data_IF_778424731911
#
_entry.id   IF_778424731911
#
_cell.length_a   1.000
_cell.length_b   1.000
_cell.length_c   1.000
_cell.angle_alpha   90.00
_cell.angle_beta   90.00
_cell.angle_gamma   90.00
#
_symmetry.space_group_name_H-M   'P 1'
#
loop_
_entity.id
_entity.type
_entity.pdbx_description
1 polymer ?
#
# COMPACT_ATOMS: atom_id res chain seq x y z
N UNK A 1 11.65 -4.22 -21.48
CA UNK A 1 12.67 -3.19 -21.11
C UNK A 1 11.59 -2.44 -20.04
N UNK A 2 12.35 -2.03 -18.85
CA UNK A 2 11.74 -1.38 -17.85
C UNK A 2 11.34 0.04 -18.49
N UNK A 3 9.76 0.14 -18.16
CA UNK A 3 8.80 1.43 -18.47
C UNK A 3 9.84 2.73 -18.28
N UNK A 4 10.34 3.24 -16.85
CA UNK A 4 11.04 3.95 -16.67
C UNK A 4 12.56 4.14 -17.96
N UNK A 5 12.75 3.60 -18.57
CA UNK A 5 14.23 3.34 -19.71
C UNK A 5 13.19 4.48 -20.39
N UNK A 6 11.92 3.70 -20.71
CA UNK A 6 11.37 4.39 -22.13
C UNK A 6 11.59 5.96 -22.21
N UNK A 7 11.53 6.78 -23.21
CA UNK A 7 11.07 8.05 -23.78
C UNK A 7 9.76 8.59 -23.49
N UNK A 8 9.50 9.59 -22.58
CA UNK A 8 7.40 10.03 -22.80
C UNK A 8 7.00 9.82 -23.93
N UNK A 9 7.53 9.84 -25.10
CA UNK A 9 6.26 9.55 -26.38
C UNK A 9 5.81 8.28 -26.41
N UNK A 10 6.80 7.03 -26.05
CA UNK A 10 6.85 6.16 -26.03
C UNK A 10 6.09 5.59 -24.77
N UNK A 11 6.13 6.24 -23.97
CA UNK A 11 5.07 6.00 -22.52
C UNK A 11 3.76 6.06 -22.81
N UNK A 12 3.68 7.10 -23.60
CA UNK A 12 2.16 7.86 -24.03
C UNK A 12 1.90 7.00 -24.83
N UNK A 13 2.40 6.38 -25.91
CA UNK A 13 1.44 5.44 -27.02
C UNK A 13 1.10 4.18 -26.12
N UNK A 14 2.34 3.86 -25.51
CA UNK A 14 1.65 2.90 -24.74
C UNK A 14 0.24 2.56 -23.67
N UNK A 15 0.44 3.78 -22.94
CA UNK A 15 -0.87 4.20 -22.01
C UNK A 15 -2.10 4.53 -23.06
N UNK A 16 -2.43 5.13 -23.99
CA UNK A 16 -3.00 5.22 -25.13
C UNK A 16 -3.19 3.91 -25.48
N UNK A 17 -2.50 3.01 -26.43
CA UNK A 17 -2.77 1.29 -26.56
C UNK A 17 -3.75 0.85 -25.39
N UNK A 18 -3.14 1.06 -24.39
CA UNK A 18 -3.58 0.20 -23.40
C UNK A 18 -4.85 0.65 -22.70
N UNK A 19 -5.40 1.93 -22.88
CA UNK A 19 -6.75 2.07 -22.69
C UNK A 19 -7.80 1.92 -23.24
N UNK A 20 -7.38 2.23 -24.79
CA UNK A 20 -7.88 1.55 -25.82
C UNK A 20 -8.32 0.32 -26.16
N UNK A 21 -7.92 -0.88 -25.56
CA UNK A 21 -7.88 -2.03 -25.49
C UNK A 21 -8.65 -2.49 -24.70
N UNK A 22 -8.63 -1.83 -23.20
CA UNK A 22 -9.25 -2.12 -21.81
C UNK A 22 -10.80 -1.27 -22.05
N UNK A 23 -10.88 -0.36 -22.99
CA UNK A 23 -12.01 -0.24 -23.22
C UNK A 23 -12.55 -0.74 -24.03
N UNK A 24 -12.36 -1.22 -25.51
CA UNK A 24 -13.08 -2.47 -25.96
C UNK A 24 -13.77 -3.75 -25.35
N UNK A 25 -12.93 -3.89 -24.33
CA UNK A 25 -12.88 -5.14 -23.58
C UNK A 25 -14.18 -4.97 -22.56
N UNK A 26 -14.53 -3.55 -22.29
CA UNK A 26 -15.78 -3.46 -21.60
C UNK A 26 -16.75 -2.92 -21.63
N UNK A 27 -17.06 -3.23 -23.08
CA UNK A 27 -18.79 -3.32 -23.37
C UNK A 27 -18.78 -2.70 -24.74
N UNK A 28 -17.79 -3.10 -25.78
CA UNK A 28 -17.25 -2.21 -26.78
C UNK A 28 -17.43 -0.93 -26.96
N UNK A 29 -19.12 -0.25 -27.24
CA UNK A 29 -19.33 1.37 -28.14
C UNK A 29 -20.26 2.45 -26.36
N UNK A 30 -19.85 1.21 -25.75
CA UNK A 30 -20.85 1.85 -24.69
C UNK A 30 -19.98 2.94 -23.92
N UNK A 31 -18.84 3.20 -23.64
CA UNK A 31 -17.85 4.23 -23.16
C UNK A 31 -17.85 5.47 -24.19
N UNK A 32 -18.22 4.83 -25.61
CA UNK A 32 -18.39 6.24 -27.01
C UNK A 32 -19.48 6.69 -27.24
N UNK A 33 -20.47 6.23 -26.09
CA UNK A 33 -21.71 6.77 -26.71
C UNK A 33 -22.56 8.12 -26.66
N UNK A 34 -21.66 8.82 -25.53
CA UNK A 34 -21.97 9.98 -25.48
C UNK A 34 -20.86 10.86 -25.11
N UNK A 35 -20.50 12.39 -25.34
CA UNK A 35 -19.97 13.15 -24.41
C UNK A 35 -19.30 13.25 -23.78
N UNK A 36 -20.19 12.80 -22.19
CA UNK A 36 -19.83 12.63 -20.92
C UNK A 36 -18.82 11.65 -20.74
N UNK A 37 -19.24 10.24 -21.24
CA UNK A 37 -17.96 8.94 -21.87
C UNK A 37 -17.03 9.20 -21.82
N UNK A 38 -16.87 9.77 -23.26
CA UNK A 38 -15.53 10.51 -24.03
C UNK A 38 -15.09 11.33 -22.94
N UNK A 39 -15.53 12.72 -22.67
CA UNK A 39 -15.08 12.84 -21.56
C UNK A 39 -13.84 12.31 -20.44
N UNK A 40 -15.03 11.40 -19.56
CA UNK A 40 -14.28 10.69 -18.86
C UNK A 40 -12.75 9.50 -19.28
N UNK A 41 -12.59 9.10 -21.10
CA UNK A 41 -11.85 8.38 -20.74
C UNK A 41 -10.92 9.30 -21.74
N UNK A 42 -10.98 10.77 -21.59
CA UNK A 42 -9.96 12.31 -21.63
C UNK A 42 -9.16 12.03 -20.05
N UNK A 43 -9.96 11.93 -19.01
CA UNK A 43 -9.77 12.13 -18.04
C UNK A 43 -9.08 11.00 -16.95
N UNK A 44 -9.57 9.82 -17.38
CA UNK A 44 -8.61 8.41 -17.10
C UNK A 44 -7.11 7.98 -17.88
N UNK A 45 -7.11 8.63 -19.47
CA UNK A 45 -5.63 8.79 -19.50
C UNK A 45 -5.01 9.76 -19.13
N UNK A 46 -4.87 10.72 -18.80
CA UNK A 46 -4.44 12.12 -17.76
C UNK A 46 -4.34 11.75 -16.49
N UNK A 47 -5.29 11.00 -15.35
CA UNK A 47 -4.71 10.03 -14.62
C UNK A 47 -3.47 9.00 -14.81
N UNK A 48 -3.49 8.52 -15.68
CA UNK A 48 -2.78 7.21 -16.07
C UNK A 48 -1.61 7.45 -16.45
N UNK A 49 -1.37 8.88 -17.24
CA UNK A 49 -0.19 9.70 -17.84
C UNK A 49 0.27 10.00 -16.23
N UNK A 50 -0.15 10.94 -15.89
CA UNK A 50 0.47 11.54 -14.52
C UNK A 50 0.99 10.36 -13.56
N UNK A 51 0.11 9.32 -13.40
CA UNK A 51 0.47 8.06 -12.31
C UNK A 51 1.98 7.65 -13.20
N UNK A 52 1.97 7.29 -14.04
CA UNK A 52 3.43 6.55 -14.74
C UNK A 52 4.18 7.63 -14.65
N UNK A 53 3.98 9.02 -14.99
CA UNK A 53 5.14 10.27 -14.22
C UNK A 53 5.67 9.94 -13.77
N UNK A 54 4.73 10.15 -12.09
CA UNK A 54 5.03 10.47 -10.48
C UNK A 54 5.63 8.85 -10.31
N UNK A 55 5.05 8.01 -10.90
CA UNK A 55 6.26 6.08 -10.39
C UNK A 55 7.52 6.43 -11.37
N UNK A 56 7.73 6.82 -12.71
CA UNK A 56 8.46 7.13 -12.86
C UNK A 56 9.65 7.84 -12.39
N UNK A 57 9.65 8.91 -11.59
CA UNK A 57 10.45 9.85 -10.92
C UNK A 57 10.65 9.17 -9.43
N UNK A 58 9.64 8.42 -9.24
CA UNK A 58 10.03 7.39 -8.07
C UNK A 58 11.19 6.74 -7.86
N UNK A 59 11.07 5.54 -9.13
CA UNK A 59 12.34 4.56 -10.06
C UNK A 59 13.58 5.00 -10.35
N UNK A 60 13.37 6.67 -10.80
CA UNK A 60 14.62 7.07 -10.99
C UNK A 60 15.57 7.53 -9.96
N UNK A 61 14.74 7.51 -8.54
CA UNK A 61 15.38 7.90 -7.63
C UNK A 61 16.38 6.67 -6.94
N UNK A 62 15.72 5.46 -6.94
CA UNK A 62 16.41 4.11 -6.11
C UNK A 62 16.81 3.18 -7.06
N UNK A 63 16.95 2.15 -6.73
CA UNK A 63 17.15 0.59 -7.36
C UNK A 63 16.19 -0.63 -7.38
N UNK A 64 15.00 0.15 -7.35
CA UNK A 64 13.78 -0.41 -6.94
C UNK A 64 13.01 -0.67 -8.23
N UNK A 65 13.43 -2.02 -9.17
CA UNK A 65 12.62 -2.48 -10.41
C UNK A 65 11.60 -3.19 -10.04
N UNK A 66 10.08 -2.85 -10.78
CA UNK A 66 9.26 -4.30 -10.60
C UNK A 66 9.50 -5.49 -11.06
N UNK A 67 9.80 -6.36 -10.08
CA UNK A 67 10.01 -7.66 -10.35
C UNK A 67 8.13 -8.63 -11.20
N UNK A 68 7.12 -7.86 -10.61
CA UNK A 68 5.93 -8.57 -11.00
C UNK A 68 4.46 -7.84 -10.60
N UNK A 69 3.58 -7.68 -11.65
CA UNK A 69 2.62 -7.23 -11.93
C UNK A 69 0.95 -7.88 -11.43
N UNK A 70 0.33 -7.60 -10.76
CA UNK A 70 -1.29 -8.54 -10.64
C UNK A 70 -0.64 -10.12 -10.39
N UNK A 71 0.22 -10.33 -9.49
CA UNK A 71 0.99 -11.36 -8.76
C UNK A 71 -0.19 -12.21 -7.94
N UNK A 72 -0.81 -13.16 -8.59
CA UNK A 72 -1.71 -14.02 -7.93
C UNK A 72 -0.76 -15.22 -6.67
N UNK A 73 -1.17 -14.48 -5.44
CA UNK A 73 -0.97 -15.80 -4.29
C UNK A 73 -2.35 -16.31 -3.65
N UNK A 74 -2.47 -17.73 -3.34
CA UNK A 74 -3.47 -18.15 -2.65
C UNK A 74 -4.80 -17.81 -3.27
N UNK A 75 -5.88 -16.94 -2.61
CA UNK A 75 -7.25 -16.21 -3.35
C UNK A 75 -7.13 -14.83 -3.12
N UNK A 76 -5.26 -14.48 -3.40
CA UNK A 76 -5.70 -12.94 -3.39
C UNK A 76 -4.74 -12.52 -4.74
N UNK A 77 -4.88 -11.34 -5.41
CA UNK A 77 -3.72 -10.84 -6.31
C UNK A 77 -2.81 -9.75 -5.48
N UNK A 78 -1.12 -9.55 -5.77
CA UNK A 78 -0.76 -7.91 -5.31
C UNK A 78 -0.58 -7.26 -6.77
N UNK A 79 -0.55 -6.16 -6.61
CA UNK A 79 -0.83 -5.13 -8.07
C UNK A 79 0.24 -5.24 -8.19
N UNK A 80 1.27 -4.39 -7.30
CA UNK A 80 2.75 -4.89 -7.98
C UNK A 80 3.70 -5.27 -6.76
N UNK A 81 4.95 -5.59 -7.26
CA UNK A 81 5.95 -6.21 -6.46
C UNK A 81 7.00 -5.35 -7.13
N UNK A 82 8.18 -4.61 -6.49
CA UNK A 82 9.30 -4.49 -6.75
C UNK A 82 10.31 -5.01 -5.81
N UNK A 83 11.39 -5.18 -6.52
CA UNK A 83 12.56 -5.84 -6.07
C UNK A 83 13.29 -4.83 -6.14
N UNK A 84 14.86 -5.16 -5.31
CA UNK A 84 16.02 -4.78 -5.35
C UNK A 84 17.61 -5.59 -4.61
N UNK A 85 18.39 -6.01 -5.89
CA UNK A 85 18.96 -7.18 -5.41
C UNK A 85 20.34 -6.16 -5.16
N UNK A 86 21.07 -6.37 -4.18
CA UNK A 86 22.14 -6.40 -3.78
C UNK A 86 23.02 -8.11 -3.72
N UNK A 87 24.41 -7.82 -3.21
CA UNK A 87 24.62 -9.27 -3.32
C UNK A 87 24.51 -9.92 -3.03
N UNK A 88 24.08 -10.52 -1.67
CA UNK A 88 23.53 -11.56 -1.15
C UNK A 88 22.49 -11.02 -0.32
N UNK A 89 21.41 -10.11 -0.85
CA UNK A 89 20.40 -9.44 -0.40
C UNK A 89 18.87 -9.73 -1.42
N UNK A 90 18.26 -10.09 -1.65
CA UNK A 90 16.99 -9.31 -2.28
C UNK A 90 15.97 -8.92 -1.65
N UNK A 91 15.48 -7.51 -1.83
CA UNK A 91 14.57 -6.31 -0.85
C UNK A 91 13.90 -6.33 -1.73
N UNK A 92 12.45 -6.69 -1.21
CA UNK A 92 11.20 -6.87 -1.55
C UNK A 92 10.16 -5.55 -0.96
N UNK A 93 9.54 -4.88 -2.21
CA UNK A 93 8.22 -3.77 -1.32
C UNK A 93 7.46 -3.94 -2.49
N UNK A 94 6.07 -3.99 -1.75
CA UNK A 94 4.41 -4.38 -2.43
C UNK A 94 4.20 -2.80 -2.30
N UNK A 95 3.72 -2.27 -3.66
CA UNK A 95 2.80 -1.32 -3.84
C UNK A 95 1.10 -1.87 -4.00
N UNK A 96 0.42 -0.98 -3.74
CA UNK A 96 -1.25 -0.76 -3.98
C UNK A 96 -1.93 -0.09 -5.02
N UNK A 97 -2.79 -0.04 -5.31
CA UNK A 97 -3.38 1.14 -5.99
C UNK A 97 -4.50 1.15 -5.91
N UNK A 98 -4.82 2.70 -5.04
CA UNK A 98 -6.01 2.96 -4.54
C UNK A 98 -6.73 4.74 -5.28
N UNK A 99 -7.71 4.34 -5.51
CA UNK A 99 -8.58 5.33 -6.30
C UNK A 99 -9.20 6.26 -5.42
N UNK A 100 -9.51 5.62 -4.09
CA UNK A 100 -9.56 6.44 -2.96
C UNK A 100 -8.93 6.61 -1.98
N UNK A 101 -9.51 7.33 -1.02
CA UNK A 101 -8.57 8.53 0.10
C UNK A 101 -8.42 7.14 1.60
N UNK A 102 -7.11 6.58 1.03
CA UNK A 102 -6.93 5.46 2.31
C UNK A 102 -5.00 5.73 2.47
N UNK A 103 -4.93 5.77 3.77
CA UNK A 103 -3.88 6.14 4.22
C UNK A 103 -3.44 4.99 5.80
N UNK A 104 -2.21 4.52 5.80
CA UNK A 104 -1.36 3.00 6.18
C UNK A 104 -1.72 4.02 7.51
N UNK A 105 -2.37 2.79 8.48
CA UNK A 105 -2.59 3.01 10.01
C UNK A 105 -1.89 1.82 10.38
N UNK A 106 -1.22 1.99 11.07
CA UNK A 106 -0.85 0.77 12.01
C UNK A 106 -1.64 -0.12 13.23
N UNK A 107 -2.23 0.81 13.85
CA UNK A 107 -3.44 1.33 14.89
C UNK A 107 -4.44 0.09 13.94
N UNK A 108 -4.59 0.28 12.98
CA UNK A 108 -5.79 -0.39 12.09
C UNK A 108 -5.22 -1.60 11.80
N UNK A 109 -4.46 -1.84 11.84
CA UNK A 109 -3.47 -2.93 11.66
C UNK A 109 -3.61 -3.91 12.88
N UNK A 110 -3.21 -3.35 13.71
CA UNK A 110 -3.39 -4.21 14.85
C UNK A 110 -4.62 -4.77 15.26
N UNK A 111 -5.57 -4.22 14.62
CA UNK A 111 -7.00 -4.11 14.93
C UNK A 111 -7.62 -5.41 13.97
N UNK A 112 -6.26 -5.99 13.00
CA UNK A 112 -7.28 -6.21 12.03
C UNK A 112 -7.93 -5.87 10.92
N UNK A 113 -7.93 -4.59 10.58
CA UNK A 113 -8.65 -4.08 10.18
C UNK A 113 -8.09 -3.43 8.67
N UNK A 114 -6.28 -3.19 8.27
CA UNK A 114 -5.70 -2.86 7.41
C UNK A 114 -4.73 -3.97 7.09
N UNK A 115 -4.94 -5.23 6.72
CA UNK A 115 -3.84 -6.70 6.97
C UNK A 115 -3.57 -6.58 5.37
N UNK A 116 -4.53 -5.88 4.22
CA UNK A 116 -4.03 -5.99 3.03
C UNK A 116 -2.34 -5.92 2.30
N UNK A 117 -1.47 -4.68 2.97
CA UNK A 117 -0.25 -4.46 2.57
C UNK A 117 0.66 -5.82 3.43
N UNK A 118 0.32 -5.68 4.58
CA UNK A 118 1.36 -6.75 4.88
C UNK A 118 1.27 -8.27 4.74
N UNK A 119 -0.34 -8.92 4.51
CA UNK A 119 -0.18 -9.81 3.79
C UNK A 119 0.14 -10.08 2.49
N UNK A 120 0.02 -8.81 1.49
CA UNK A 120 1.07 -9.16 0.42
C UNK A 120 2.41 -9.15 0.86
N UNK A 121 3.20 -8.43 1.40
CA UNK A 121 4.52 -8.75 1.36
C UNK A 121 4.73 -9.71 1.91
N UNK A 122 4.06 -10.18 2.58
CA UNK A 122 4.56 -11.83 3.26
C UNK A 122 4.53 -12.89 2.15
N UNK A 123 3.24 -12.78 1.23
CA UNK A 123 3.15 -13.69 -0.23
C UNK A 123 4.50 -12.80 -1.32
N UNK A 124 4.54 -12.10 -1.52
CA UNK A 124 5.71 -11.41 -1.82
C UNK A 124 7.28 -12.16 -1.52
N UNK A 125 7.50 -12.06 -0.36
CA UNK A 125 8.36 -13.18 -0.12
C UNK A 125 8.42 -14.01 0.24
N UNK A 126 7.77 -14.87 0.14
CA UNK A 126 7.34 -16.40 -0.04
C UNK A 126 7.95 -16.73 -1.66
N UNK A 127 7.05 -15.84 -2.59
CA UNK A 127 7.48 -16.22 -4.25
C UNK A 127 8.68 -15.58 -4.27
N UNK A 128 9.92 -14.82 -3.91
CA UNK A 128 10.58 -14.49 -4.33
C UNK A 128 11.90 -15.03 -3.54
N UNK A 129 11.68 -15.55 -2.10
CA UNK A 129 12.09 -16.84 -1.94
C UNK A 129 12.40 -18.10 -2.60
N UNK A 130 11.42 -18.40 -3.45
CA UNK A 130 11.67 -19.70 -4.31
C UNK A 130 12.22 -19.22 -5.64
N UNK A 131 12.64 -17.79 -6.06
CA UNK A 131 12.86 -16.97 -6.92
C UNK A 131 14.36 -16.64 -6.76
N UNK A 132 14.98 -16.71 -5.27
CA UNK A 132 15.84 -15.48 -4.94
C UNK A 132 17.80 -16.74 -5.53
N UNK A 133 17.00 -17.91 -5.83
CA UNK A 133 18.54 -19.21 -5.84
C UNK A 133 19.70 -18.76 -4.73
N UNK A 134 19.30 -19.10 -3.36
CA UNK A 134 20.55 -18.81 -2.76
C UNK A 134 20.73 -18.01 -1.37
N UNK A 135 19.89 -16.19 -2.29
CA UNK A 135 20.20 -15.04 -1.82
C UNK A 135 18.88 -14.73 -0.81
N UNK A 136 19.56 -14.31 0.43
CA UNK A 136 18.19 -13.73 1.57
C UNK A 136 17.34 -13.01 1.34
N UNK A 137 16.12 -13.50 1.16
CA UNK A 137 14.99 -11.84 0.69
C UNK A 137 14.32 -11.21 2.06
N UNK A 138 14.35 -9.69 1.93
CA UNK A 138 14.23 -9.49 3.01
C UNK A 138 13.41 -8.08 2.51
N UNK A 139 11.93 -7.87 3.44
CA UNK A 139 10.89 -6.91 3.81
C UNK A 139 12.05 -5.27 3.36
N UNK A 140 11.82 -4.64 2.57
CA UNK A 140 11.75 -3.06 2.11
C UNK A 140 10.59 -2.00 2.76
N UNK A 141 9.55 -2.33 2.56
CA UNK A 141 8.46 -1.72 2.52
C UNK A 141 6.86 -2.49 1.86
N UNK A 142 6.04 -1.45 2.28
CA UNK A 142 4.83 -2.16 2.06
C UNK A 142 3.98 -0.62 1.99
N UNK A 143 3.45 -0.23 0.51
CA UNK A 143 3.40 1.19 -0.11
C UNK A 143 1.30 0.92 -0.85
N UNK A 144 0.62 2.35 -0.51
CA UNK A 144 -0.08 2.92 -1.37
C UNK A 144 0.19 3.65 -2.32
N UNK A 145 -0.43 3.62 -3.46
CA UNK A 145 0.18 4.58 -4.45
C UNK A 145 -1.29 4.71 -4.65
N UNK A 146 -2.07 6.07 -4.58
CA UNK A 146 -3.27 7.24 -4.39
C UNK A 146 -3.03 7.61 -6.45
N UNK A 147 -3.98 6.95 -7.15
CA UNK A 147 -4.55 7.35 -7.96
C UNK A 147 -5.04 8.48 -8.16
N UNK A 148 -4.67 9.80 -8.22
CA UNK A 148 -5.39 10.93 -8.32
C UNK A 148 -4.55 12.11 -9.55
N UNK A 149 -5.52 13.22 -9.77
CA UNK A 149 -4.67 13.93 -10.57
C UNK A 149 -5.37 15.54 -9.98
N UNK A 150 -3.85 15.80 -8.91
CA UNK A 150 -3.72 16.45 -7.70
C UNK A 150 -4.06 17.90 -8.55
N UNK A 151 -5.06 18.97 -8.20
CA UNK A 151 -5.08 20.43 -7.95
C UNK A 151 -4.24 20.74 -7.25
N UNK A 152 -3.09 21.52 -7.52
CA UNK A 152 -2.12 22.55 -7.17
C UNK A 152 -2.19 24.06 -7.21
N UNK A 153 -1.47 25.01 -6.74
CA UNK A 153 -1.47 26.09 -6.68
C UNK A 153 -0.29 26.60 -7.88
N UNK A 154 -0.60 27.62 -8.32
CA UNK A 154 0.58 27.32 -9.62
C UNK A 154 1.78 28.47 -8.87
N UNK A 155 2.57 27.51 -9.21
CA UNK A 155 4.25 28.03 -8.56
C UNK A 155 5.33 28.81 -9.78
N UNK A 156 6.07 29.79 -9.26
CA UNK A 156 6.70 30.13 -10.12
C UNK A 156 7.63 29.98 -10.96
N UNK A 157 7.94 28.70 -10.58
CA UNK A 157 8.75 27.78 -11.53
C UNK A 157 8.51 26.12 -11.91
N UNK A 158 8.72 25.64 -12.69
CA UNK A 158 8.12 24.58 -13.39
C UNK A 158 8.92 23.40 -12.34
N UNK A 159 9.84 23.49 -11.84
CA UNK A 159 10.70 22.49 -10.63
C UNK A 159 9.96 22.74 -9.69
N UNK A 160 9.41 23.31 -9.05
CA UNK A 160 8.51 23.82 -7.24
C UNK A 160 7.17 23.45 -8.20
N UNK A 161 6.76 23.36 -8.98
CA UNK A 161 4.97 23.24 -9.34
C UNK A 161 5.41 21.49 -9.70
N UNK A 162 6.32 20.70 -10.00
CA UNK A 162 6.87 19.53 -10.27
C UNK A 162 6.91 19.03 -8.70
N UNK A 163 7.41 19.30 -7.71
CA UNK A 163 7.86 18.99 -6.90
C UNK A 163 6.33 18.79 -6.21
N UNK A 164 5.72 20.17 -6.01
CA UNK A 164 4.41 20.30 -5.41
C UNK A 164 3.11 18.78 -5.94
N UNK A 165 3.34 18.50 -7.21
CA UNK A 165 2.58 17.06 -7.60
C UNK A 165 2.84 15.81 -6.87
N UNK A 166 4.17 16.00 -7.11
CA UNK A 166 5.10 14.92 -6.72
C UNK A 166 4.90 15.00 -4.92
N UNK A 167 4.70 15.63 -4.38
CA UNK A 167 4.59 15.65 -3.03
C UNK A 167 3.13 15.20 -2.68
N UNK A 168 2.03 15.05 -3.20
CA UNK A 168 0.41 14.92 -3.36
C UNK A 168 0.37 13.41 -4.07
N UNK A 169 0.96 12.98 -4.64
CA UNK A 169 1.56 11.80 -4.74
C UNK A 169 2.23 10.97 -4.61
N UNK A 170 2.82 11.61 -3.53
CA UNK A 170 3.61 10.34 -2.78
C UNK A 170 3.17 9.25 -2.04
N UNK A 171 3.81 8.01 -2.23
CA UNK A 171 3.42 7.34 -1.57
C UNK A 171 3.11 7.28 -0.08
N UNK A 172 2.56 6.13 0.07
CA UNK A 172 2.01 6.22 1.85
C UNK A 172 2.08 4.64 2.16
N UNK A 173 2.63 4.48 3.62
CA UNK A 173 3.03 3.25 3.98
C UNK A 173 3.87 2.85 4.65
N UNK A 174 4.62 2.15 5.41
CA UNK A 174 5.95 1.81 6.11
C UNK A 174 6.86 1.17 5.36
N UNK A 175 7.83 1.49 5.84
CA UNK A 175 9.37 1.19 5.29
C UNK A 175 10.15 0.93 6.55
N UNK A 176 11.30 -0.51 5.99
CA UNK A 176 11.68 -1.04 7.22
C UNK A 176 13.00 -0.19 7.01
N UNK A 177 13.60 0.57 8.69
CA UNK A 177 14.35 1.73 8.67
C UNK A 177 15.72 0.93 8.82
N UNK A 178 15.83 -0.25 7.78
CA UNK A 178 17.55 -0.54 7.67
C UNK A 178 17.79 0.33 6.19
N UNK A 179 19.07 0.78 7.17
CA UNK A 179 20.18 1.97 6.16
C UNK A 179 20.31 1.21 4.25
N UNK A 180 20.29 0.38 4.46
CA UNK A 180 20.35 0.04 3.18
C UNK A 180 18.86 0.00 2.33
N UNK A 181 18.25 -0.20 2.53
CA UNK A 181 17.04 0.00 2.57
C UNK A 181 16.63 0.76 1.74
N UNK A 182 16.72 2.40 2.83
CA UNK A 182 16.45 3.62 2.87
C UNK A 182 16.98 4.28 1.47
N UNK A 183 18.61 3.77 1.00
CA UNK A 183 19.42 4.09 0.34
C UNK A 183 18.90 4.08 -0.91
N UNK A 184 18.58 2.23 -0.95
CA UNK A 184 18.03 1.86 -2.56
C UNK A 184 16.69 2.39 -3.10
N UNK A 185 15.92 2.95 -1.36
CA UNK A 185 14.64 3.27 -2.32
C UNK A 185 14.57 4.78 -2.79
N UNK A 186 15.80 5.40 -2.25
CA UNK A 186 16.03 6.94 -2.45
C UNK A 186 17.55 7.31 -2.04
N UNK A 187 18.52 7.46 -3.21
CA UNK A 187 19.50 7.76 -3.25
C UNK A 187 19.68 9.00 -2.70
N UNK A 188 21.02 9.42 -1.98
CA UNK A 188 21.50 10.85 -1.60
C UNK A 188 19.96 11.56 -0.82
N UNK A 189 19.31 10.84 -0.11
CA UNK A 189 18.19 11.49 0.56
C UNK A 189 18.50 12.42 1.35
N UNK A 190 17.85 13.83 1.04
CA UNK A 190 17.95 14.86 1.97
C UNK A 190 16.79 15.69 2.27
N UNK A 191 17.09 15.84 3.52
CA UNK A 191 15.29 16.81 3.49
C UNK A 191 14.06 15.74 3.96
N UNK A 192 13.09 16.07 3.51
CA UNK A 192 12.28 15.20 3.38
C UNK A 192 11.53 14.96 1.85
N UNK A 193 11.69 13.77 1.56
CA UNK A 193 11.58 12.89 0.80
C UNK A 193 9.76 13.86 0.02
N UNK A 194 9.33 14.43 -1.21
CA UNK A 194 8.81 14.01 -1.88
C UNK A 194 7.96 13.13 -2.69
N UNK A 195 8.62 12.13 -2.65
CA UNK A 195 8.23 10.32 -3.56
C UNK A 195 8.08 9.38 -2.35
N UNK A 196 8.09 9.62 -1.51
CA UNK A 196 8.83 8.09 0.03
C UNK A 196 8.21 9.24 0.87
N UNK A 197 7.28 8.37 2.07
CA UNK A 197 6.77 8.89 3.28
C UNK A 197 7.90 8.72 4.55
N UNK A 198 9.43 8.99 3.88
CA UNK A 198 10.60 9.64 4.96
C UNK A 198 11.26 10.72 4.68
N UNK A 199 12.37 11.43 5.56
CA UNK A 199 12.49 12.62 5.83
C UNK A 199 14.17 12.29 6.70
N UNK A 200 15.34 12.87 5.67
CA UNK A 200 16.52 13.22 7.18
C UNK A 200 16.34 13.86 7.87
N UNK A 201 16.95 14.41 9.21
CA UNK A 201 17.58 15.56 9.66
C UNK A 201 18.95 15.91 9.18
N UNK A 202 18.89 17.23 9.38
CA UNK A 202 20.24 17.94 9.32
C UNK A 202 21.59 16.93 9.72
N UNK A 203 21.50 16.35 10.82
CA UNK A 203 22.87 14.98 11.23
C UNK A 203 22.61 14.18 10.88
N UNK A 204 21.90 13.45 9.73
CA UNK A 204 21.50 12.28 8.69
C UNK A 204 20.29 11.63 9.45
N UNK A 205 20.26 11.74 10.10
CA UNK A 205 18.92 10.56 11.36
C UNK A 205 17.40 10.94 10.43
N UNK A 206 16.54 10.02 10.81
CA UNK A 206 15.29 10.22 10.20
C UNK A 206 14.70 11.02 11.07
N UNK A 207 13.62 11.69 10.33
CA UNK A 207 12.95 12.68 10.77
C UNK A 207 11.82 11.72 11.23
N UNK A 208 11.15 12.53 12.80
CA UNK A 208 9.84 12.24 12.78
C UNK A 208 8.79 11.60 12.32
N UNK A 209 8.87 12.14 11.53
CA UNK A 209 7.15 12.29 10.24
C UNK A 209 7.67 10.72 9.48
N UNK A 210 8.69 10.45 9.25
CA UNK A 210 8.95 9.41 8.39
C UNK A 210 8.36 7.86 8.96
N UNK A 211 7.45 7.56 8.13
CA UNK A 211 6.71 6.44 8.58
C UNK A 211 7.89 5.49 8.34
N UNK A 212 8.37 4.80 9.46
CA UNK A 212 9.71 3.89 9.33
C UNK A 212 9.33 3.14 10.88
N UNK A 213 9.20 1.73 10.15
CA UNK A 213 9.76 1.03 11.75
C UNK A 213 11.62 0.60 11.04
N UNK A 214 11.54 -0.03 12.95
CA UNK A 214 13.16 -0.36 12.76
C UNK A 214 13.07 -2.07 12.56
N UNK A 215 14.41 -2.62 11.91
CA UNK A 215 13.89 -3.95 11.51
C UNK A 215 13.03 -5.15 12.34
N UNK A 216 13.60 -4.85 13.13
CA UNK A 216 12.89 -6.14 14.35
C UNK A 216 11.42 -5.68 14.49
N UNK A 217 10.63 -4.37 14.31
CA UNK A 217 9.45 -3.91 14.48
C UNK A 217 8.59 -3.97 13.68
N UNK A 218 9.15 -4.00 12.24
CA UNK A 218 9.12 -4.34 10.97
C UNK A 218 8.74 -5.90 10.68
N UNK A 219 9.58 -6.72 11.34
CA UNK A 219 9.34 -8.56 11.05
C UNK A 219 8.20 -8.42 11.88
N UNK A 220 8.43 -8.41 13.37
CA UNK A 220 7.09 -8.29 14.44
C UNK A 220 5.84 -8.06 13.65
N UNK A 221 5.49 -6.84 12.73
CA UNK A 221 4.95 -6.24 12.03
C UNK A 221 4.02 -7.71 10.96
N UNK A 222 4.86 -8.43 10.38
CA UNK A 222 4.67 -8.84 9.43
C UNK A 222 4.56 -10.66 10.14
N UNK A 223 4.90 -11.41 11.33
CA UNK A 223 4.91 -12.34 12.07
C UNK A 223 3.31 -11.86 12.62
N UNK A 224 3.21 -11.06 13.25
CA UNK A 224 1.88 -10.76 13.37
C UNK A 224 0.64 -10.44 12.69
N UNK A 225 1.02 -10.12 11.71
CA UNK A 225 -0.08 -10.54 10.09
C UNK A 225 -0.52 -11.93 9.87
N UNK A 226 0.62 -12.58 9.71
CA UNK A 226 0.41 -13.83 9.63
C UNK A 226 -0.42 -14.85 10.89
N UNK A 227 -0.18 -14.14 12.07
CA UNK A 227 -0.52 -14.97 13.17
C UNK A 227 -2.36 -14.31 13.07
N UNK A 228 -2.42 -13.06 12.72
CA UNK A 228 -4.08 -12.58 13.24
C UNK A 228 -4.41 -13.37 11.98
N UNK A 229 -4.00 -13.42 10.69
CA UNK A 229 -4.33 -14.12 9.30
C UNK A 229 -5.07 -15.05 9.66
N UNK A 230 -4.04 -16.38 10.35
CA UNK A 230 -4.42 -17.40 10.66
C UNK A 230 -5.70 -17.83 11.90
N UNK A 231 -5.86 -16.98 12.44
CA UNK A 231 -6.77 -16.61 13.42
C UNK A 231 -8.10 -16.51 12.77
N UNK A 232 -8.70 -15.49 11.90
CA UNK A 232 -9.27 -15.12 11.29
C UNK A 232 -9.70 -16.22 10.43
N UNK A 233 -9.02 -16.64 9.76
CA UNK A 233 -9.65 -17.97 8.84
C UNK A 233 -9.75 -18.94 9.90
N UNK A 234 -9.38 -19.73 10.66
CA UNK A 234 -9.94 -20.54 12.13
C UNK A 234 -11.11 -19.47 12.08
N UNK A 235 -11.52 -18.80 12.38
CA UNK A 235 -13.07 -17.97 12.62
C UNK A 235 -13.96 -18.55 11.68
N UNK A 236 -13.67 -17.88 10.83
CA UNK A 236 -14.04 -18.13 9.47
C UNK A 236 -14.61 -19.45 9.19
N UNK A 237 -13.40 -20.71 9.29
CA UNK A 237 -14.04 -21.67 9.15
C UNK A 237 -14.69 -22.58 10.25
N UNK A 238 -14.72 -21.97 11.42
CA UNK A 238 -15.55 -21.97 12.65
C UNK A 238 -17.34 -21.97 12.61
N UNK A 239 -17.26 -21.24 12.17
CA UNK A 239 -18.67 -20.15 11.29
C UNK A 239 -19.07 -19.39 12.35
N UNK A 240 -18.10 -18.67 12.63
CA UNK A 240 -18.37 -17.56 13.82
C UNK A 240 -19.21 -16.41 12.76
N UNK A 241 -20.58 -16.05 13.20
CA UNK A 241 -21.46 -14.97 12.52
C UNK A 241 -21.85 -14.50 13.32
N UNK A 242 -21.52 -13.62 14.41
CA UNK A 242 -22.00 -12.85 14.70
C UNK A 242 -22.29 -11.69 14.30
N UNK A 243 -23.05 -10.74 14.78
CA UNK A 243 -22.98 -9.25 14.24
C UNK A 243 -21.81 -9.02 15.57
N UNK A 244 -20.86 -8.36 15.39
CA UNK A 244 -19.87 -7.52 16.50
C UNK A 244 -19.45 -6.55 15.54
N UNK A 245 -19.68 -5.68 15.25
CA UNK A 245 -19.23 -4.24 14.41
C UNK A 245 -18.48 -3.56 15.35
N UNK A 246 -17.31 -3.25 15.02
CA UNK A 246 -16.00 -2.51 15.55
C UNK A 246 -16.55 -0.59 15.02
N UNK A 247 -16.24 -0.11 16.21
CA UNK A 247 -15.95 1.27 16.43
C UNK A 247 -14.39 1.74 16.06
N UNK A 248 -14.10 2.42 15.36
CA UNK A 248 -12.24 3.33 15.49
C UNK A 248 -12.57 4.25 15.30
N UNK A 249 -12.10 5.47 16.01
CA UNK A 249 -12.02 6.88 15.27
C UNK A 249 -13.15 7.41 14.48
N UNK A 250 -14.57 6.98 14.94
CA UNK A 250 -15.78 7.42 14.44
C UNK A 250 -16.13 6.64 12.92
N UNK A 251 -14.91 5.84 12.51
CA UNK A 251 -15.49 4.95 11.72
C UNK A 251 -15.91 3.73 12.06
N UNK A 252 -17.29 2.93 11.37
CA UNK A 252 -17.42 1.91 12.05
C UNK A 252 -17.44 0.87 10.76
N UNK A 253 -17.88 -0.76 11.17
CA UNK A 253 -17.91 -1.95 10.52
C UNK A 253 -19.08 -1.77 9.44
N UNK A 254 -20.28 -0.89 10.29
CA UNK A 254 -21.62 -0.72 9.75
C UNK A 254 -21.73 0.41 8.16
N UNK A 255 -20.87 1.14 8.26
CA UNK A 255 -20.66 2.62 7.47
C UNK A 255 -20.45 2.70 5.92
N UNK A 256 -19.70 0.99 5.44
CA UNK A 256 -20.02 0.39 3.92
C UNK A 256 -20.32 -0.95 3.77
N UNK A 257 -20.91 -1.20 5.11
CA UNK A 257 -21.41 -2.62 4.86
C UNK A 257 -22.64 -2.83 4.32
N UNK A 258 -22.40 -4.08 2.74
CA UNK A 258 -23.80 -4.60 2.13
C UNK A 258 -24.74 -4.97 2.57
N UNK A 259 -24.48 -5.73 4.27
CA UNK A 259 -25.37 -6.11 4.67
C UNK A 259 -26.26 -5.70 6.13
N UNK A 260 -25.86 -3.97 5.62
CA UNK A 260 -26.93 -3.26 6.87
C UNK A 260 -28.63 -3.69 7.18
N UNK A 261 -28.68 -3.85 5.62
CA UNK A 261 -30.72 -3.23 5.91
C UNK A 261 -30.58 -4.61 6.17
N UNK A 262 -30.26 -6.18 6.40
CA UNK A 262 -30.62 -7.41 6.33
C UNK A 262 -30.16 -8.13 7.46
N UNK A 263 -29.14 -7.09 8.95
CA UNK A 263 -28.21 -7.78 9.45
C UNK A 263 -29.20 -7.66 10.75
N UNK A 264 -29.84 -6.68 10.53
CA UNK A 264 -30.52 -6.74 11.67
C UNK A 264 -30.10 -5.42 13.05
N UNK A 265 -28.49 -5.23 12.94
CA UNK A 265 -27.85 -4.45 14.15
C UNK A 265 -28.22 -3.35 14.34
N UNK A 266 -28.82 -2.85 15.67
CA UNK A 266 -28.81 -1.44 15.82
C UNK A 266 -28.51 -0.76 17.00
N UNK A 267 -27.72 -0.06 16.90
CA UNK A 267 -27.45 0.52 18.53
C UNK A 267 -28.27 1.27 19.40
N UNK A 268 -29.56 1.33 18.70
CA UNK A 268 -30.41 1.93 19.63
C UNK A 268 -30.91 1.14 20.41
N UNK A 269 -31.02 0.12 20.39
CA UNK A 269 -31.71 -1.32 20.68
C UNK A 269 -31.10 -1.90 21.92
N UNK A 270 -31.58 -2.66 23.19
CA UNK A 270 -30.90 -3.01 23.86
C UNK A 270 -30.21 -4.15 23.41
N UNK A 271 -28.97 -4.30 23.72
CA UNK A 271 -28.09 -5.52 23.31
C UNK A 271 -27.28 -5.62 22.43
N UNK A 272 -27.27 -4.42 21.85
CA UNK A 272 -26.16 -4.26 20.45
C UNK A 272 -25.65 -3.19 20.65
N UNK A 273 -23.74 -3.26 20.71
CA UNK A 273 -23.21 -2.28 20.96
C UNK A 273 -22.07 -2.36 20.34
N UNK A 274 -21.61 -1.09 19.40
CA UNK A 274 -20.27 -1.16 18.99
C UNK A 274 -19.09 -1.70 19.93
N UNK A 275 -18.13 -2.38 19.46
CA UNK A 275 -16.98 -3.07 20.12
C UNK A 275 -15.79 -1.89 20.05
N UNK A 276 -15.29 -1.16 20.48
CA UNK A 276 -15.10 0.30 20.66
C UNK A 276 -13.39 -0.08 20.21
N UNK A 277 -13.14 0.07 20.06
CA UNK A 277 -11.32 0.04 19.54
C UNK A 277 -10.38 0.62 20.31
N UNK A 278 -9.56 0.59 20.75
CA UNK A 278 -8.70 1.00 21.38
C UNK A 278 -7.71 2.06 20.84
N UNK A 279 -7.76 3.36 21.06
CA UNK A 279 -6.42 4.21 20.43
C UNK A 279 -4.91 3.82 21.14
N UNK A 280 -4.32 3.41 20.13
CA UNK A 280 -2.60 2.97 21.15
C UNK A 280 -1.50 4.25 19.95
N UNK A 281 -0.46 4.32 20.87
CA UNK A 281 0.86 5.37 20.11
C UNK A 281 1.40 3.56 19.03
N UNK A 282 2.08 4.39 18.16
CA UNK A 282 2.74 3.42 17.46
C UNK A 282 3.79 2.19 18.16
N UNK A 283 4.24 3.13 19.43
CA UNK A 283 5.40 2.23 20.25
C UNK A 283 4.44 1.16 20.95
N UNK A 284 3.19 1.17 21.33
CA UNK A 284 2.74 0.41 22.14
C UNK A 284 1.68 -0.66 21.72
N UNK A 285 1.52 -0.01 20.12
CA UNK A 285 0.89 -1.01 19.18
C UNK A 285 2.03 -2.34 18.92
N UNK A 286 3.54 -1.61 18.19
CA UNK A 286 4.32 -2.52 18.21
C UNK A 286 4.93 -3.54 19.19
N UNK A 287 4.94 -3.30 20.63
CA UNK A 287 5.29 -3.62 22.42
C UNK A 287 4.19 -5.28 21.92
N UNK A 288 3.05 -4.70 21.63
CA UNK A 288 1.75 -5.48 21.88
C UNK A 288 1.83 -6.49 20.86
N UNK A 289 2.32 -6.16 19.55
CA UNK A 289 2.41 -6.93 18.58
C UNK A 289 3.58 -8.38 18.78
N UNK A 290 4.62 -7.91 19.43
CA UNK A 290 6.03 -8.60 20.00
C UNK A 290 5.08 -9.70 21.44
N UNK A 291 3.98 -9.02 21.83
CA UNK A 291 3.72 -9.51 23.34
C UNK A 291 2.84 -11.05 22.60
N UNK A 292 1.69 -10.41 21.58
CA UNK A 292 1.06 -11.73 21.22
C UNK A 292 1.88 -12.66 20.31
N UNK A 293 2.83 -12.46 19.61
CA UNK A 293 3.85 -13.32 19.22
C UNK A 293 4.46 -14.08 19.89
N UNK A 294 4.90 -13.80 21.01
CA UNK A 294 5.80 -14.31 21.98
C UNK A 294 5.12 -15.16 22.92
N UNK A 295 3.96 -14.90 23.20
CA UNK A 295 2.36 -15.80 23.51
C UNK A 295 2.13 -17.05 22.49
N UNK A 296 2.88 -17.79 22.83
CA UNK A 296 2.73 -19.58 21.85
C UNK A 296 1.24 -19.58 22.94
N UNK A 297 0.30 -19.99 21.63
CA UNK A 297 -0.91 -20.68 22.11
C UNK A 297 -0.62 -21.83 22.96
N UNK A 298 -0.80 -21.85 23.74
CA UNK A 298 -0.99 -23.36 25.08
C UNK A 298 -2.00 -23.67 23.91
N UNK A 299 -1.61 -25.38 23.82
CA UNK A 299 -2.68 -25.76 23.15
C UNK A 299 -3.62 -26.20 24.05
N UNK A 300 -5.43 -25.43 24.13
CA UNK A 300 -6.30 -25.91 24.84
C UNK A 300 -6.88 -27.22 24.31
#
# INVERSE_FOLDING_TARGET
>A
MPWPKLEEVQRDAMIEESVEESIKDYGNTVLYSTARNEYMIVRIKQLIRRSVWALTRQMEKGDFEPSGYEMNFGSGKIDRVDTCEDEDVVYVKVTDYKTGMKSFDIVALYHGLQMQLPVYLNAALELEERRASGKTVEPAGIFYYRIKDPIVDREKDDHALEEKILKELRLDGMINAKEEVIEHLEHQLSGTSVLNPIGKNKDGSLNRYSKVLPPEAFAAMLSYTKKKEAQVKRQIYAGEVQANPYELNGSTGCDYCAYRDICGFDPRLDGYSYRSLEKYSKEEVIRRMEEEIENREEPS
#
